data_IF_795262266264
#
_entry.id   IF_795262266264
#
_cell.length_a   1.000
_cell.length_b   1.000
_cell.length_c   1.000
_cell.angle_alpha   90.00
_cell.angle_beta   90.00
_cell.angle_gamma   90.00
#
_symmetry.space_group_name_H-M   'P 1'
#
loop_
_entity.id
_entity.type
_entity.pdbx_description
1 polymer ?
#
# COMPACT_ATOMS: atom_id res chain seq x y z
N UNK A 1 -17.80 -1.38 20.82
CA UNK A 1 -18.11 -2.13 19.68
C UNK A 1 -16.77 -2.80 18.90
N UNK A 2 -16.37 -3.87 19.26
CA UNK A 2 -15.21 -4.30 18.59
C UNK A 2 -15.03 -3.85 17.12
N UNK A 3 -14.63 -3.22 16.50
CA UNK A 3 -14.66 -3.14 14.59
C UNK A 3 -14.15 -4.06 14.24
N UNK A 4 -13.73 -4.23 12.97
CA UNK A 4 -13.49 -5.21 12.73
C UNK A 4 -11.87 -4.78 12.30
N UNK A 5 -10.81 -5.75 12.18
CA UNK A 5 -9.30 -5.13 12.31
C UNK A 5 -9.27 -5.67 11.09
N UNK A 6 -7.51 -5.45 10.62
CA UNK A 6 -6.59 -6.07 9.43
C UNK A 6 -6.29 -7.62 10.24
N UNK A 7 -6.35 -7.52 11.40
CA UNK A 7 -5.45 -8.72 11.72
C UNK A 7 -6.95 -9.39 11.74
N UNK A 8 -7.80 -9.33 12.46
CA UNK A 8 -8.85 -10.24 12.43
C UNK A 8 -9.66 -10.89 11.01
N UNK A 9 -9.10 -10.05 10.25
CA UNK A 9 -9.22 -10.18 8.72
C UNK A 9 -8.63 -11.18 7.97
N UNK A 10 -7.60 -11.05 8.87
CA UNK A 10 -6.07 -12.14 8.08
C UNK A 10 -6.53 -13.47 9.08
N UNK A 11 -6.62 -13.36 10.18
CA UNK A 11 -6.70 -14.89 11.20
C UNK A 11 -7.99 -15.13 10.58
N UNK A 12 -9.03 -14.54 10.17
CA UNK A 12 -10.42 -15.34 9.58
C UNK A 12 -9.90 -15.86 7.92
N UNK A 13 -9.33 -15.63 7.78
CA UNK A 13 -9.06 -16.18 5.84
C UNK A 13 -7.99 -17.30 6.31
N UNK A 14 -7.03 -17.76 7.35
CA UNK A 14 -6.29 -18.69 7.77
C UNK A 14 -7.25 -19.90 8.53
N UNK A 15 -8.15 -19.20 9.21
CA UNK A 15 -9.20 -20.20 10.13
C UNK A 15 -10.14 -21.14 8.70
N UNK A 16 -10.24 -20.01 7.44
CA UNK A 16 -11.47 -20.60 6.22
C UNK A 16 -10.98 -21.52 5.32
N UNK A 17 -9.72 -20.98 4.97
CA UNK A 17 -8.70 -22.21 3.93
C UNK A 17 -6.85 -22.03 4.38
N UNK A 18 -6.55 -23.00 5.33
CA UNK A 18 -5.49 -23.00 6.16
C UNK A 18 -4.43 -23.69 5.45
N UNK A 19 -4.50 -24.56 4.28
CA UNK A 19 -3.95 -24.90 3.30
C UNK A 19 -3.59 -23.68 2.20
N UNK A 20 -4.48 -22.90 2.21
CA UNK A 20 -3.98 -22.19 0.77
C UNK A 20 -2.61 -21.58 0.92
N UNK A 21 -1.90 -21.29 -0.48
CA UNK A 21 -0.74 -20.83 -0.20
C UNK A 21 -1.45 -19.05 -0.06
N UNK A 22 -0.22 -18.30 1.26
CA UNK A 22 -0.54 -17.17 1.57
C UNK A 22 0.53 -16.45 0.70
N UNK A 23 1.98 -16.66 1.43
CA UNK A 23 2.96 -15.81 0.83
C UNK A 23 4.15 -16.38 0.40
N UNK A 24 4.67 -16.16 -1.01
CA UNK A 24 5.56 -17.50 -1.78
C UNK A 24 6.64 -16.26 -2.09
N UNK A 25 7.55 -16.46 -1.43
CA UNK A 25 9.16 -16.10 -1.91
C UNK A 25 9.89 -16.89 -2.23
N UNK A 26 11.05 -16.05 -2.75
CA UNK A 26 12.19 -17.30 -3.83
C UNK A 26 12.80 -18.75 -3.05
N UNK A 27 12.94 -18.78 -1.75
CA UNK A 27 13.17 -20.10 -1.15
C UNK A 27 11.68 -20.76 -0.27
N UNK A 28 10.54 -20.02 0.16
CA UNK A 28 9.65 -20.41 0.68
C UNK A 28 8.01 -20.08 0.39
N UNK A 29 7.71 -21.18 0.23
CA UNK A 29 5.84 -21.30 0.28
C UNK A 29 4.96 -21.32 1.27
N UNK A 30 4.78 -20.28 2.45
CA UNK A 30 4.27 -20.78 2.97
C UNK A 30 2.40 -20.58 3.07
N UNK A 31 1.49 -21.52 3.25
CA UNK A 31 0.16 -21.43 3.65
C UNK A 31 -0.25 -20.48 4.44
N UNK A 32 -1.66 -20.57 4.42
CA UNK A 32 -2.00 -19.43 5.70
C UNK A 32 -2.01 -20.00 7.38
N UNK A 33 -2.23 -20.93 7.38
CA UNK A 33 -1.75 -21.93 8.49
C UNK A 33 -0.38 -21.65 9.27
N UNK A 34 0.82 -21.79 8.09
CA UNK A 34 1.82 -21.81 8.13
C UNK A 34 2.45 -20.49 8.47
N UNK A 35 1.76 -19.00 7.85
CA UNK A 35 2.20 -17.96 7.97
C UNK A 35 1.35 -17.17 9.22
N UNK A 36 0.22 -17.83 9.71
CA UNK A 36 0.15 -17.54 10.97
C UNK A 36 0.26 -18.19 12.19
N UNK A 37 1.05 -19.48 11.88
CA UNK A 37 1.93 -19.55 13.01
C UNK A 37 3.28 -18.90 13.55
N UNK A 38 3.66 -18.45 12.19
CA UNK A 38 4.87 -17.36 11.64
C UNK A 38 4.92 -16.12 12.76
N UNK A 39 3.47 -15.34 12.56
CA UNK A 39 2.66 -14.36 13.17
C UNK A 39 2.81 -14.48 14.76
N UNK A 40 1.90 -15.86 15.37
CA UNK A 40 2.23 -15.89 16.65
C UNK A 40 3.54 -16.13 17.59
N UNK A 41 4.48 -16.45 16.55
CA UNK A 41 5.74 -16.82 17.36
C UNK A 41 6.66 -15.54 17.44
N UNK A 42 6.65 -15.17 16.28
CA UNK A 42 7.11 -13.35 16.40
C UNK A 42 6.26 -12.79 17.48
N UNK A 43 4.96 -12.72 17.43
CA UNK A 43 4.32 -12.16 18.53
C UNK A 43 4.69 -12.51 19.76
N UNK A 44 5.01 -13.67 20.05
CA UNK A 44 6.01 -14.25 21.79
C UNK A 44 7.14 -13.71 21.72
N UNK A 45 8.02 -13.75 20.94
CA UNK A 45 9.21 -12.70 20.86
C UNK A 45 9.08 -11.26 20.88
N UNK A 46 8.33 -10.71 21.04
CA UNK A 46 8.12 -9.41 21.50
C UNK A 46 8.21 -8.99 22.68
N UNK A 47 9.27 -7.85 23.27
CA UNK A 47 9.49 -7.65 24.59
C UNK A 47 7.98 -7.05 25.34
N UNK A 48 7.66 -7.11 26.33
CA UNK A 48 6.62 -6.34 27.06
C UNK A 48 6.90 -5.18 27.38
N UNK A 49 6.56 -4.37 26.31
CA UNK A 49 6.22 -2.45 26.21
C UNK A 49 5.47 -2.16 25.26
N UNK A 50 5.52 -0.85 25.68
CA UNK A 50 4.19 -0.14 24.70
C UNK A 50 4.88 0.38 23.58
N UNK A 51 6.20 0.57 23.13
CA UNK A 51 7.34 1.29 22.00
C UNK A 51 6.39 0.45 20.91
N UNK A 52 6.64 1.02 19.59
CA UNK A 52 6.39 0.50 18.52
C UNK A 52 7.15 -0.80 17.97
N UNK A 53 6.85 -2.17 17.36
CA UNK A 53 7.57 -2.42 16.74
C UNK A 53 8.54 -2.65 15.36
N UNK A 54 9.99 -2.11 15.99
CA UNK A 54 10.26 -2.06 14.77
C UNK A 54 10.87 -3.11 13.55
N UNK A 55 10.94 -2.94 12.64
CA UNK A 55 10.60 -4.05 11.32
C UNK A 55 12.16 -3.38 10.75
N UNK A 56 13.11 -4.33 10.74
CA UNK A 56 14.69 -4.18 9.85
C UNK A 56 14.79 -5.22 9.61
N UNK A 57 13.63 -6.23 8.96
CA UNK A 57 14.25 -6.85 8.08
C UNK A 57 13.92 -7.04 6.40
N UNK A 58 14.93 -7.68 5.55
CA UNK A 58 14.60 -7.85 3.81
C UNK A 58 14.49 -8.96 3.53
N UNK A 59 13.75 -10.09 4.15
CA UNK A 59 13.09 -11.34 4.21
C UNK A 59 11.75 -10.66 4.64
N UNK A 60 11.32 -11.18 3.26
CA UNK A 60 9.52 -10.71 3.07
C UNK A 60 8.22 -11.55 4.10
N UNK A 61 8.75 -13.01 4.83
CA UNK A 61 8.45 -13.87 5.12
C UNK A 61 8.52 -13.50 6.60
N UNK A 62 9.64 -12.75 7.07
CA UNK A 62 9.31 -12.85 8.65
C UNK A 62 9.44 -11.35 9.00
N UNK A 63 9.35 -10.53 7.67
CA UNK A 63 9.05 -8.75 7.55
C UNK A 63 7.41 -8.96 7.97
N UNK A 64 6.55 -9.87 7.28
CA UNK A 64 5.18 -9.72 7.02
C UNK A 64 4.75 -10.33 8.63
N UNK A 65 5.31 -11.76 9.47
CA UNK A 65 5.22 -12.18 9.93
C UNK A 65 5.46 -11.11 11.29
N UNK A 66 6.39 -10.35 11.10
CA UNK A 66 6.43 -9.31 12.12
C UNK A 66 5.68 -8.01 12.31
N UNK A 67 4.58 -8.16 10.65
CA UNK A 67 4.25 -6.86 10.92
C UNK A 67 2.71 -7.60 11.56
N UNK A 68 2.09 -8.32 11.32
CA UNK A 68 1.13 -9.07 11.71
C UNK A 68 1.40 -8.89 13.30
N UNK A 69 2.32 -9.69 13.70
CA UNK A 69 2.81 -9.16 15.30
C UNK A 69 2.78 -8.69 15.78
N UNK A 70 3.33 -7.35 15.41
CA UNK A 70 2.50 -6.02 16.10
C UNK A 70 1.27 -6.10 16.40
N UNK A 71 0.43 -5.84 15.29
CA UNK A 71 -1.27 -5.77 15.46
C UNK A 71 -1.61 -7.04 16.71
N UNK A 72 -0.94 -7.97 16.86
CA UNK A 72 -1.32 -8.94 18.02
C UNK A 72 -0.77 -8.36 19.17
N UNK A 73 0.14 -7.88 19.43
CA UNK A 73 0.58 -6.96 20.30
C UNK A 73 -0.41 -5.78 20.48
N UNK A 74 -0.82 -5.44 19.92
CA UNK A 74 -1.86 -3.47 19.92
C UNK A 74 -0.78 -2.99 19.93
N UNK A 75 0.01 -3.12 19.13
CA UNK A 75 1.19 -1.73 19.01
C UNK A 75 1.45 -1.79 17.55
N UNK A 76 1.82 -0.46 16.95
CA UNK A 76 1.93 -0.08 15.48
C UNK A 76 3.62 -0.68 15.44
N UNK A 77 3.29 -0.90 13.76
CA UNK A 77 4.49 -1.84 12.89
C UNK A 77 4.99 -0.76 12.57
N UNK A 78 6.38 -0.64 12.70
CA UNK A 78 7.45 0.25 12.05
C UNK A 78 8.15 0.20 11.06
N UNK A 79 8.05 -0.65 9.78
CA UNK A 79 8.91 -0.66 8.95
C UNK A 79 10.37 0.23 8.68
N UNK A 80 11.27 -0.11 8.84
CA UNK A 80 12.28 1.24 8.44
C UNK A 80 13.45 0.30 7.60
N UNK A 81 14.13 1.16 6.85
CA UNK A 81 15.03 0.15 5.59
C UNK A 81 16.20 0.20 7.07
N UNK A 82 17.58 -0.31 6.15
CA UNK A 82 18.71 -1.71 6.88
C UNK A 82 19.55 -0.10 6.95
N UNK A 83 19.19 1.01 6.61
CA UNK A 83 20.76 1.56 6.41
C UNK A 83 21.27 2.20 7.93
N UNK A 84 22.43 2.13 8.34
CA UNK A 84 23.11 2.04 9.29
C UNK A 84 22.58 3.82 9.90
N UNK A 85 22.46 4.61 9.48
CA UNK A 85 21.80 5.78 10.27
C UNK A 85 20.45 6.04 9.98
N UNK A 86 19.57 5.03 10.07
CA UNK A 86 18.07 5.04 10.17
C UNK A 86 17.69 5.20 11.42
N UNK A 87 17.53 7.29 12.25
CA UNK A 87 17.26 7.38 13.04
C UNK A 87 16.11 6.77 13.72
N UNK A 88 16.89 5.78 14.69
CA UNK A 88 16.71 5.26 15.60
C UNK A 88 15.81 7.07 16.67
N UNK A 89 14.21 7.15 16.54
CA UNK A 89 13.98 8.37 16.54
C UNK A 89 13.92 8.32 18.43
N UNK A 90 15.01 9.72 18.70
CA UNK A 90 15.13 9.62 20.26
C UNK A 90 14.18 9.46 20.83
N UNK A 91 12.89 9.92 20.60
CA UNK A 91 11.70 10.23 21.08
C UNK A 91 11.13 8.94 21.58
N UNK A 92 10.43 9.49 22.62
CA UNK A 92 9.12 7.93 22.95
C UNK A 92 8.46 8.61 22.54
N UNK A 93 8.14 6.66 22.00
CA UNK A 93 6.88 6.85 21.18
C UNK A 93 5.83 6.97 21.82
N UNK A 94 5.14 8.21 22.81
CA UNK A 94 4.07 8.67 23.44
C UNK A 94 3.54 9.06 21.86
N UNK A 95 1.96 8.44 22.54
CA UNK A 95 0.39 9.55 21.45
C UNK A 95 0.16 8.65 20.62
N UNK A 96 0.30 7.39 20.37
CA UNK A 96 -0.47 5.87 19.69
C UNK A 96 -1.75 6.38 19.63
N UNK A 97 -2.51 6.53 18.80
CA UNK A 97 -4.19 6.25 18.98
C UNK A 97 -4.61 4.69 19.03
N UNK A 98 -5.61 4.81 19.85
CA UNK A 98 -5.96 2.58 20.10
C UNK A 98 -6.06 2.25 19.27
N UNK A 99 -6.36 2.59 17.81
CA UNK A 99 -6.57 2.03 16.96
C UNK A 99 -5.25 1.63 16.07
N UNK A 100 -4.01 2.73 15.95
CA UNK A 100 -2.89 2.78 14.82
C UNK A 100 -2.13 1.58 14.94
N UNK A 101 -2.45 0.96 13.78
CA UNK A 101 -1.37 -0.56 13.57
C UNK A 101 0.03 -0.43 12.37
N UNK A 102 0.31 0.81 11.93
CA UNK A 102 0.97 1.01 11.20
C UNK A 102 1.76 2.62 11.02
N UNK A 103 3.10 2.87 11.35
CA UNK A 103 3.97 3.72 10.98
C UNK A 103 5.24 3.72 10.13
N UNK A 104 4.87 5.15 9.19
CA UNK A 104 5.94 4.78 8.07
C UNK A 104 6.81 6.36 8.14
N UNK A 105 7.66 6.23 7.62
CA UNK A 105 8.35 7.44 7.59
C UNK A 105 8.36 8.02 5.58
N UNK A 106 7.93 9.48 5.70
CA UNK A 106 8.31 10.02 4.40
C UNK A 106 8.97 10.90 4.75
N UNK A 107 9.87 10.99 3.32
CA UNK A 107 11.06 12.22 3.43
C UNK A 107 10.31 13.63 3.35
N UNK A 108 10.82 14.01 4.55
CA UNK A 108 9.94 15.53 5.04
C UNK A 108 11.52 16.53 4.16
N UNK A 109 10.52 17.61 3.43
CA UNK A 109 11.29 18.73 3.15
C UNK A 109 12.34 19.18 3.96
N UNK A 110 11.92 19.20 5.19
CA UNK A 110 12.95 19.90 6.39
C UNK A 110 14.34 18.77 6.87
N UNK A 111 14.73 17.76 6.31
CA UNK A 111 15.39 16.59 6.13
C UNK A 111 15.13 15.90 7.18
N UNK A 112 14.41 16.08 8.37
CA UNK A 112 13.94 15.00 9.32
C UNK A 112 13.02 14.46 8.66
N UNK A 113 12.66 12.93 8.85
CA UNK A 113 11.72 12.26 7.98
C UNK A 113 10.07 12.46 9.26
N UNK A 114 9.31 12.73 8.51
CA UNK A 114 8.12 12.76 9.06
C UNK A 114 7.61 11.21 9.40
N UNK A 115 7.06 11.30 10.74
CA UNK A 115 6.27 9.94 10.75
C UNK A 115 4.83 9.97 10.86
N UNK A 116 4.25 9.51 9.85
CA UNK A 116 2.59 9.20 9.60
C UNK A 116 2.17 7.76 9.91
N UNK A 117 0.91 7.97 10.57
CA UNK A 117 0.25 6.77 11.21
C UNK A 117 -1.06 6.47 10.81
N UNK A 118 -1.10 5.23 10.75
CA UNK A 118 -2.55 4.52 9.90
C UNK A 118 -3.23 3.61 10.98
N UNK A 119 -4.46 4.02 10.94
CA UNK A 119 -5.05 3.14 11.82
C UNK A 119 -5.87 1.87 10.51
N UNK A 120 -6.56 1.23 11.49
CA UNK A 120 -7.04 -0.26 11.03
C UNK A 120 -8.41 -0.10 9.84
N UNK A 121 -9.59 0.94 10.80
CA UNK A 121 -10.27 1.61 9.83
C UNK A 121 -9.55 2.28 8.40
N UNK A 122 -8.50 3.61 8.76
CA UNK A 122 -8.37 3.70 7.43
C UNK A 122 -7.70 2.94 6.13
N UNK A 123 -7.21 1.51 6.46
CA UNK A 123 -6.97 0.96 5.24
C UNK A 123 -8.08 -0.35 5.22
N UNK A 124 -8.87 -0.35 6.03
CA UNK A 124 -10.19 -1.07 5.72
C UNK A 124 -11.02 -0.52 4.93
N UNK A 125 -11.07 1.23 4.90
CA UNK A 125 -11.74 1.72 4.20
C UNK A 125 -10.80 1.80 2.94
N UNK A 126 -9.89 1.85 2.63
CA UNK A 126 -9.31 1.70 1.88
C UNK A 126 -9.00 0.83 0.62
N UNK A 127 -9.47 -0.89 1.52
CA UNK A 127 -9.61 -1.85 0.84
C UNK A 127 -11.27 -1.90 0.13
N UNK A 128 -12.67 -1.20 1.21
CA UNK A 128 -13.66 -1.01 0.00
C UNK A 128 -13.71 -0.62 -0.82
N UNK A 129 -12.99 0.89 -0.51
CA UNK A 129 -12.93 2.04 -1.88
C UNK A 129 -12.10 1.16 -3.34
N UNK A 130 -11.15 0.81 -3.04
CA UNK A 130 -10.55 -0.44 -4.10
C UNK A 130 -11.42 -1.14 -4.74
N UNK A 131 -11.80 -2.12 -3.90
CA UNK A 131 -12.53 -3.19 -4.34
C UNK A 131 -13.92 -2.96 -5.11
N UNK A 132 -14.90 -1.69 -4.62
CA UNK A 132 -15.62 -1.13 -5.46
C UNK A 132 -15.47 -0.68 -7.15
N UNK A 133 -14.27 -0.33 -7.01
CA UNK A 133 -13.78 0.18 -8.70
C UNK A 133 -13.11 -0.81 -9.08
N UNK A 134 -12.28 -1.92 -8.50
CA UNK A 134 -11.62 -2.85 -9.05
C UNK A 134 -11.91 -4.47 -7.87
N UNK A 135 -12.92 -5.02 -8.91
CA UNK A 135 -13.11 -5.78 -7.52
C UNK A 135 -12.17 -7.11 -7.98
N UNK A 136 -11.64 -8.04 -6.91
CA UNK A 136 -10.60 -8.58 -6.88
C UNK A 136 -11.87 -10.20 -7.31
N UNK A 137 -11.53 -11.15 -7.61
CA UNK A 137 -11.91 -12.86 -7.94
C UNK A 137 -11.46 -13.40 -6.39
N UNK A 138 -11.89 -14.38 -6.34
CA UNK A 138 -12.23 -14.98 -5.07
C UNK A 138 -10.73 -15.46 -4.67
N UNK A 139 -9.51 -15.68 -5.33
CA UNK A 139 -8.47 -16.28 -5.20
C UNK A 139 -7.16 -15.81 -6.04
N UNK A 140 -7.17 -14.31 -6.33
CA UNK A 140 -6.42 -13.54 -6.44
C UNK A 140 -4.74 -14.33 -6.62
N UNK A 141 -3.76 -14.11 -7.64
CA UNK A 141 -1.90 -14.24 -6.88
C UNK A 141 -1.22 -12.14 -7.45
N UNK A 142 -1.20 -11.97 -6.32
CA UNK A 142 -0.85 -10.65 -6.32
C UNK A 142 1.23 -10.75 -6.27
N UNK A 143 1.38 -10.20 -7.67
CA UNK A 143 2.60 -9.68 -7.07
C UNK A 143 2.74 -8.20 -6.86
N UNK A 144 3.86 -8.41 -5.42
CA UNK A 144 4.57 -7.55 -5.46
C UNK A 144 6.19 -7.31 -4.76
N UNK A 145 6.39 -6.79 -5.37
CA UNK A 145 8.15 -6.97 -5.94
C UNK A 145 8.91 -5.92 -5.75
N UNK A 146 8.16 -4.83 -4.64
CA UNK A 146 9.38 -3.64 -4.37
C UNK A 146 9.25 -4.16 -2.61
N UNK A 147 9.83 -2.79 -1.84
CA UNK A 147 10.19 -2.78 -0.62
C UNK A 147 9.04 -2.81 0.21
N UNK A 148 8.60 -3.55 1.12
CA UNK A 148 7.12 -3.14 2.16
C UNK A 148 7.80 -2.03 3.37
N UNK A 149 8.80 -1.91 3.25
CA UNK A 149 9.11 -0.14 3.72
C UNK A 149 8.34 0.93 3.13
N UNK A 150 8.06 0.59 1.91
CA UNK A 150 6.73 1.66 1.15
C UNK A 150 6.04 1.37 1.08
N UNK A 151 4.97 2.53 1.43
CA UNK A 151 3.22 2.08 1.23
C UNK A 151 2.51 1.44 0.71
N UNK A 152 3.05 1.57 -0.55
CA UNK A 152 2.20 0.63 -1.98
C UNK A 152 2.78 -0.43 -2.31
N UNK A 153 3.28 -1.00 -1.78
CA UNK A 153 3.83 -2.48 -1.64
C UNK A 153 3.27 -3.22 -0.50
N UNK A 154 3.66 -2.45 0.78
CA UNK A 154 3.01 -3.07 1.76
C UNK A 154 1.59 -2.94 2.07
N UNK A 155 0.83 -2.33 1.70
CA UNK A 155 -0.55 -2.08 1.24
C UNK A 155 -1.35 -3.59 0.47
N UNK A 156 -0.77 -3.82 -0.90
CA UNK A 156 -0.79 -4.55 -2.23
C UNK A 156 -0.79 -5.84 -1.26
N UNK A 157 0.15 -6.38 -0.20
CA UNK A 157 0.39 -7.09 0.39
C UNK A 157 -0.14 -7.76 1.45
N UNK A 158 -1.28 -6.46 2.80
CA UNK A 158 -1.76 -6.87 3.52
C UNK A 158 -3.47 -6.84 2.65
N UNK A 159 -3.84 -6.25 2.00
CA UNK A 159 -5.12 -6.52 1.77
C UNK A 159 -4.91 -7.44 0.76
N UNK A 160 -4.33 -7.87 -0.01
CA UNK A 160 -3.97 -9.57 -0.24
C UNK A 160 -4.31 -10.66 0.79
N UNK A 161 -3.27 -10.48 1.52
CA UNK A 161 -3.45 -11.12 2.86
C UNK A 161 -5.23 -11.37 3.49
N UNK A 162 -5.11 -10.11 4.16
CA UNK A 162 -6.23 -10.02 4.62
C UNK A 162 -7.57 -9.93 4.03
N UNK A 163 -7.82 -10.46 2.49
CA UNK A 163 -8.81 -11.12 1.62
C UNK A 163 -8.48 -12.40 1.31
N UNK A 164 -7.81 -13.17 1.48
CA UNK A 164 -7.42 -14.75 1.19
C UNK A 164 -6.78 -14.88 0.05
N UNK A 165 -6.02 -13.85 -0.45
CA UNK A 165 -5.13 -13.81 -1.91
C UNK A 165 -3.74 -14.87 -1.36
N UNK A 166 -3.42 -15.04 -2.54
CA UNK A 166 -1.66 -15.21 -2.54
C UNK A 166 -0.73 -14.30 -2.97
N UNK A 167 0.39 -13.80 -1.85
CA UNK A 167 1.33 -12.94 -2.39
C UNK A 167 2.51 -13.19 -2.75
N UNK A 168 3.26 -13.01 -3.68
CA UNK A 168 4.25 -13.43 -4.61
C UNK A 168 5.46 -11.90 -3.92
N UNK A 169 6.14 -12.37 -3.31
CA UNK A 169 6.93 -11.01 -2.65
C UNK A 169 8.79 -11.70 -2.62
N UNK A 170 9.13 -11.21 -4.15
CA UNK A 170 10.51 -11.46 -4.38
C UNK A 170 11.69 -10.81 -3.18
N UNK A 171 12.59 -11.19 -2.20
CA UNK A 171 13.16 -10.77 -1.91
C UNK A 171 13.99 -9.16 -2.62
N UNK A 172 14.31 -8.75 -3.41
CA UNK A 172 14.33 -7.67 -4.44
C UNK A 172 13.74 -7.72 -5.54
N UNK A 173 13.70 -6.64 -6.22
CA UNK A 173 13.56 -6.30 -7.79
C UNK A 173 14.71 -7.12 -8.86
N UNK A 174 13.82 -7.58 -9.55
CA UNK A 174 14.50 -8.30 -10.35
C UNK A 174 13.65 -8.56 -11.73
N UNK A 175 13.83 -7.73 -12.84
CA UNK A 175 12.84 -8.15 -13.83
C UNK A 175 12.55 -9.27 -14.52
N UNK A 176 13.67 -9.89 -14.66
CA UNK A 176 13.86 -11.11 -15.04
C UNK A 176 13.52 -12.31 -14.10
N UNK A 177 13.50 -12.34 -12.69
CA UNK A 177 13.10 -13.01 -11.75
C UNK A 177 11.50 -12.83 -11.18
N UNK A 178 11.12 -11.42 -12.06
CA UNK A 178 9.46 -11.00 -11.81
C UNK A 178 8.65 -11.66 -12.56
N UNK A 179 9.12 -11.47 -13.73
CA UNK A 179 8.64 -12.05 -14.99
C UNK A 179 8.02 -13.84 -14.80
N UNK A 180 9.75 -14.29 -14.77
CA UNK A 180 9.23 -15.46 -14.70
C UNK A 180 8.46 -16.35 -12.94
N UNK A 181 8.65 -15.28 -12.24
CA UNK A 181 7.06 -15.88 -11.08
C UNK A 181 6.09 -15.14 -11.56
N UNK A 182 5.71 -14.41 -11.64
CA UNK A 182 4.35 -14.04 -12.61
C UNK A 182 4.15 -14.71 -13.40
N UNK A 183 4.57 -15.79 -14.61
CA UNK A 183 4.35 -16.73 -15.26
C UNK A 183 4.00 -18.00 -14.51
N UNK A 184 5.14 -18.46 -13.93
CA UNK A 184 5.43 -19.53 -12.95
C UNK A 184 4.20 -19.72 -11.98
N UNK A 185 3.77 -18.93 -11.43
CA UNK A 185 2.69 -18.78 -10.03
C UNK A 185 1.26 -18.27 -10.83
N UNK A 186 1.26 -17.88 -12.30
CA UNK A 186 0.01 -17.14 -12.84
C UNK A 186 -0.25 -15.77 -11.67
N UNK A 187 0.44 -15.07 -11.79
CA UNK A 187 -0.14 -13.77 -10.76
C UNK A 187 -1.13 -13.10 -11.94
N UNK A 188 -2.39 -12.86 -11.33
CA UNK A 188 -3.08 -11.79 -11.87
C UNK A 188 -3.40 -10.52 -11.54
N UNK A 189 -2.24 -10.14 -10.19
CA UNK A 189 -2.23 -8.36 -9.99
C UNK A 189 -0.90 -8.46 -9.96
N UNK A 190 -0.84 -7.35 -10.49
CA UNK A 190 0.90 -6.32 -10.05
C UNK A 190 0.90 -5.10 -9.38
N UNK A 191 1.31 -4.88 -8.31
CA UNK A 191 1.53 -3.86 -7.91
C UNK A 191 3.20 -3.18 -8.49
N UNK A 192 3.25 -2.25 -9.09
CA UNK A 192 4.22 -1.38 -9.32
C UNK A 192 4.32 0.38 -9.42
N UNK A 193 6.15 0.37 -9.87
CA UNK A 193 6.00 1.97 -9.45
C UNK A 193 6.26 2.30 -11.43
N UNK A 194 6.10 3.41 -12.14
CA UNK A 194 6.51 3.23 -13.41
C UNK A 194 7.79 2.76 -14.07
N UNK A 195 8.70 2.99 -13.36
CA UNK A 195 10.17 2.68 -13.71
C UNK A 195 10.46 1.13 -13.56
N UNK A 196 9.44 0.47 -12.75
CA UNK A 196 9.66 -1.39 -12.91
C UNK A 196 8.55 -1.65 -14.15
N UNK A 197 7.50 -0.63 -14.27
CA UNK A 197 6.95 -1.41 -15.19
C UNK A 197 8.25 -1.16 -16.55
N UNK A 198 8.96 0.02 -16.88
CA UNK A 198 9.90 0.20 -18.11
C UNK A 198 10.93 -1.21 -17.70
N UNK A 199 11.34 -1.41 -16.57
CA UNK A 199 12.37 -2.44 -16.98
C UNK A 199 12.10 -3.68 -17.11
N UNK A 200 10.42 -3.98 -15.98
CA UNK A 200 10.03 -5.57 -17.13
C UNK A 200 9.77 -5.24 -18.78
N UNK A 201 9.70 -4.40 -18.91
CA UNK A 201 9.53 -4.56 -20.66
C UNK A 201 10.83 -4.63 -21.30
N UNK A 202 11.85 -3.61 -20.66
CA UNK A 202 13.27 -3.69 -21.33
C UNK A 202 13.89 -5.15 -21.28
N UNK A 203 13.32 -5.71 -19.88
CA UNK A 203 13.62 -7.40 -19.90
C UNK A 203 12.97 -8.68 -20.71
N UNK A 204 11.94 -8.37 -21.44
CA UNK A 204 11.10 -8.93 -22.74
C UNK A 204 9.66 -9.22 -21.56
N UNK A 205 9.44 -8.53 -20.84
CA UNK A 205 7.56 -9.05 -20.21
C UNK A 205 6.78 -8.67 -21.70
N UNK A 206 6.09 -9.83 -21.99
CA UNK A 206 5.30 -10.06 -23.30
C UNK A 206 4.05 -11.18 -22.77
N UNK A 207 2.93 -11.01 -23.38
CA UNK A 207 2.04 -12.41 -23.26
C UNK A 207 1.71 -12.45 -21.61
N UNK A 208 1.79 -11.48 -20.70
CA UNK A 208 1.48 -11.25 -19.38
C UNK A 208 0.20 -11.61 -19.01
N UNK A 209 -0.40 -12.60 -18.04
CA UNK A 209 -2.03 -12.99 -17.90
C UNK A 209 -2.28 -12.13 -16.84
N UNK A 210 -2.35 -10.73 -16.70
CA UNK A 210 -2.73 -10.04 -15.23
C UNK A 210 -4.20 -9.46 -16.08
N UNK A 211 -4.76 -9.03 -14.87
CA UNK A 211 -5.80 -8.65 -15.07
C UNK A 211 -6.27 -7.18 -14.35
N UNK A 212 -4.91 -6.79 -13.40
CA UNK A 212 -4.74 -5.51 -13.04
C UNK A 212 -3.74 -5.31 -12.91
N UNK A 213 -2.71 -4.14 -13.17
CA UNK A 213 -1.41 -3.36 -12.76
C UNK A 213 -1.70 -2.14 -12.15
N UNK A 214 -1.62 -2.25 -11.10
CA UNK A 214 -1.60 -0.71 -9.99
C UNK A 214 -0.20 -0.46 -10.40
N UNK A 215 -0.54 0.93 -10.55
CA UNK A 215 0.46 1.83 -10.83
C UNK A 215 1.14 2.88 -9.72
N UNK A 216 1.42 3.29 -8.98
CA UNK A 216 1.43 4.92 -8.12
C UNK A 216 2.76 5.55 -7.74
N UNK A 217 3.14 5.85 -7.19
CA UNK A 217 3.82 6.71 -6.67
C UNK A 217 4.90 7.66 -7.87
N UNK A 218 4.18 7.65 -9.13
CA UNK A 218 4.78 8.54 -9.96
C UNK A 218 3.58 8.83 -11.30
N UNK A 219 3.90 9.55 -11.85
CA UNK A 219 2.49 10.05 -13.44
C UNK A 219 3.03 8.40 -14.14
N UNK A 220 2.41 8.07 -14.36
CA UNK A 220 2.15 6.70 -15.37
C UNK A 220 2.16 7.39 -16.67
N UNK A 221 3.35 7.94 -17.63
CA UNK A 221 3.18 8.32 -19.11
C UNK A 221 2.38 7.60 -19.75
N UNK A 222 1.48 7.99 -20.96
CA UNK A 222 0.89 7.51 -21.84
C UNK A 222 1.55 6.42 -23.02
N UNK A 223 3.05 6.71 -23.26
CA UNK A 223 3.66 5.73 -24.13
C UNK A 223 4.20 5.12 -22.82
N UNK A 224 4.60 4.46 -21.97
CA UNK A 224 4.56 3.38 -21.28
C UNK A 224 3.59 2.66 -20.81
N UNK A 225 1.82 3.39 -21.00
CA UNK A 225 1.11 2.87 -20.44
C UNK A 225 0.42 1.70 -21.54
N UNK A 226 0.96 2.54 -22.95
CA UNK A 226 0.38 1.56 -24.32
C UNK A 226 1.46 0.47 -24.52
N UNK A 227 2.54 0.60 -24.30
CA UNK A 227 3.68 -0.15 -24.40
C UNK A 227 3.62 -1.58 -23.29
N UNK A 228 2.91 -1.31 -21.96
CA UNK A 228 1.96 -2.32 -21.32
C UNK A 228 1.20 -3.49 -20.99
N UNK A 229 -0.05 -2.13 -21.65
CA UNK A 229 -0.76 -3.08 -22.20
C UNK A 229 -1.11 -3.58 -23.65
N UNK A 230 0.12 -3.64 -24.27
CA UNK A 230 0.68 -4.71 -25.46
C UNK A 230 1.22 -5.57 -24.91
N UNK A 231 2.23 -5.53 -23.84
CA UNK A 231 3.02 -6.52 -22.94
C UNK A 231 1.70 -7.39 -21.94
N UNK A 232 0.66 -7.30 -21.25
CA UNK A 232 -0.16 -7.69 -20.78
C UNK A 232 -1.65 -7.55 -21.70
N UNK A 233 -2.13 -8.71 -22.34
CA UNK A 233 -3.46 -7.79 -23.38
C UNK A 233 -4.25 -8.50 -22.52
N UNK A 234 -5.03 -7.43 -22.37
CA UNK A 234 -6.33 -7.96 -20.98
C UNK A 234 -6.69 -7.04 -19.74
N UNK A 235 -5.23 -6.92 -19.35
CA UNK A 235 -4.90 -6.58 -17.72
C UNK A 235 -5.56 -4.73 -18.35
N UNK A 236 -6.10 -4.27 -17.54
CA UNK A 236 -6.38 -2.89 -16.60
C UNK A 236 -5.38 -2.30 -16.03
N UNK A 237 -4.92 -1.55 -17.01
CA UNK A 237 -3.55 -0.55 -16.10
C UNK A 237 -3.92 0.65 -15.43
N UNK A 238 -3.74 0.93 -14.21
CA UNK A 238 -4.65 1.48 -13.34
C UNK A 238 -2.93 2.28 -13.34
N UNK A 239 -3.44 3.99 -13.52
CA UNK A 239 -2.51 4.76 -12.43
C UNK A 239 -3.52 5.40 -11.50
N UNK A 240 -2.77 5.38 -10.40
CA UNK A 240 -3.73 5.87 -9.00
C UNK A 240 -2.52 7.30 -8.75
N UNK A 241 -3.95 8.58 -7.83
CA UNK A 241 -3.02 9.43 -7.09
C UNK A 241 -3.00 9.07 -5.79
N UNK A 242 -2.24 9.56 -5.14
CA UNK A 242 -2.45 9.02 -3.80
C UNK A 242 -0.97 9.48 -2.83
N UNK A 243 -1.02 9.43 -1.81
CA UNK A 243 -0.43 9.61 -1.13
C UNK A 243 0.22 8.81 0.26
N UNK A 244 0.51 8.41 1.24
CA UNK A 244 0.94 7.80 2.57
C UNK A 244 0.06 8.43 3.35
N UNK A 245 -0.23 9.51 3.89
CA UNK A 245 -0.79 10.20 4.27
C UNK A 245 -2.96 10.33 3.56
N UNK A 246 -2.77 10.18 2.35
CA UNK A 246 -3.91 10.21 1.59
C UNK A 246 -4.59 8.87 1.08
N UNK A 247 -4.08 7.82 0.99
CA UNK A 247 -3.93 6.38 0.51
C UNK A 247 -4.90 6.65 -1.24
N UNK A 248 -5.37 5.94 -1.20
CA UNK A 248 -5.97 6.41 -2.79
C UNK A 248 -6.51 8.00 -3.02
N UNK A 249 -6.85 8.50 -3.81
CA UNK A 249 -7.33 9.58 -4.14
C UNK A 249 -8.06 9.62 -5.64
N UNK A 250 -7.44 9.21 -6.40
CA UNK A 250 -7.87 9.36 -8.02
C UNK A 250 -7.33 8.24 -8.43
N UNK A 251 -8.09 7.67 -9.74
CA UNK A 251 -6.74 6.94 -10.58
C UNK A 251 -7.82 7.16 -11.84
N UNK A 252 -6.73 6.47 -12.97
CA UNK A 252 -7.35 6.97 -14.63
C UNK A 252 -6.56 5.02 -14.82
N UNK A 253 -7.48 4.48 -15.66
CA UNK A 253 -7.34 3.10 -16.38
C UNK A 253 -7.38 2.90 -17.49
N UNK A 254 -7.59 1.45 -18.27
CA UNK A 254 -7.79 1.58 -19.50
C UNK A 254 -9.22 1.71 -19.56
N UNK A 255 -9.50 0.65 -18.44
CA UNK A 255 -11.33 1.07 -18.35
C UNK A 255 -11.52 2.58 -17.97
N UNK A 256 -11.14 3.49 -17.42
CA UNK A 256 -11.47 4.08 -17.29
C UNK A 256 -10.55 5.65 -17.16
N UNK A 257 -10.54 5.44 -18.77
CA UNK A 257 -9.53 6.82 -19.41
C UNK A 257 -10.25 8.05 -19.09
N UNK A 258 -8.99 8.77 -18.70
CA UNK A 258 -9.16 10.80 -18.72
C UNK A 258 -8.13 11.72 -19.58
N UNK A 259 -8.27 12.64 -19.84
CA UNK A 259 -8.13 13.25 -20.59
C UNK A 259 -6.64 13.67 -19.79
N UNK A 260 -5.60 14.31 -20.92
CA UNK A 260 -3.82 14.17 -20.48
C UNK A 260 -3.84 14.98 -19.46
N UNK A 261 -2.96 14.95 -18.65
CA UNK A 261 -2.50 15.70 -17.70
C UNK A 261 -3.36 15.55 -16.39
N UNK A 262 -4.40 14.63 -16.65
CA UNK A 262 -5.58 14.51 -15.64
C UNK A 262 -5.25 13.32 -14.52
N UNK A 263 -5.69 13.45 -12.86
CA UNK A 263 -5.17 12.26 -12.39
C UNK A 263 -6.65 11.55 -12.09
N UNK A 264 -7.39 11.78 -13.25
CA UNK A 264 -8.70 10.72 -13.33
C UNK A 264 -9.72 11.21 -12.81
N UNK A 265 -10.63 10.05 -11.96
CA UNK A 265 -11.63 10.49 -11.29
C UNK A 265 -11.36 10.13 -9.94
N UNK A 266 -12.16 10.60 -9.34
CA UNK A 266 -11.86 10.16 -7.49
C UNK A 266 -12.19 8.67 -6.71
N UNK A 267 -12.06 7.99 -6.05
CA UNK A 267 -12.49 6.90 -5.42
C UNK A 267 -13.83 6.89 -4.72
N UNK A 268 -14.08 6.30 -4.23
CA UNK A 268 -15.80 6.40 -3.43
C UNK A 268 -15.39 6.60 -1.97
N UNK A 269 -16.16 7.46 -1.86
CA UNK A 269 -15.85 8.30 -0.52
C UNK A 269 -14.90 9.25 -0.50
N UNK A 270 -14.20 9.34 -1.36
CA UNK A 270 -12.80 10.91 -1.70
C UNK A 270 -13.64 11.93 -2.30
N UNK A 271 -13.51 13.32 -1.31
CA UNK A 271 -14.21 14.43 -1.80
C UNK A 271 -12.73 15.08 -1.89
N UNK A 272 -13.18 16.09 -3.09
CA UNK A 272 -11.31 17.04 -2.82
C UNK A 272 -11.78 18.28 -3.51
N UNK A 273 -10.84 19.14 -2.87
CA UNK A 273 -11.44 20.76 -3.12
C UNK A 273 -9.70 20.84 -3.71
N UNK A 274 -10.10 22.23 -4.40
CA UNK A 274 -8.57 23.37 -4.89
C UNK A 274 -8.99 24.36 -3.96
N UNK A 275 -7.93 24.43 -3.53
CA UNK A 275 -7.79 26.33 -2.65
C UNK A 275 -6.51 26.66 -3.20
N UNK A 276 -7.07 28.20 -3.37
CA UNK A 276 -5.88 29.03 -3.61
C UNK A 276 -5.20 29.46 -2.45
N UNK A 277 -3.95 30.23 -2.81
CA UNK A 277 -2.97 30.45 -1.31
C UNK A 277 -3.67 30.94 -0.50
N UNK A 278 -4.84 31.86 -0.42
CA UNK A 278 -5.78 32.88 0.29
C UNK A 278 -6.95 31.88 1.16
N UNK A 279 -6.90 30.71 0.87
CA UNK A 279 -7.31 29.72 1.21
C UNK A 279 -8.83 29.11 0.96
N UNK A 280 -9.47 30.39 -0.27
CA UNK A 280 -10.72 29.93 -0.31
C UNK A 280 -10.42 28.99 -1.72
N UNK A 281 -11.71 28.72 -1.96
CA UNK A 281 -11.93 27.41 -3.14
C UNK A 281 -11.84 28.50 -4.30
N UNK A 282 -10.97 26.94 -5.24
CA UNK A 282 -10.48 27.72 -6.45
C UNK A 282 -11.49 27.69 -7.83
N UNK A 283 -11.64 28.85 -8.53
CA UNK A 283 -12.89 27.95 -9.51
C UNK A 283 -12.09 26.96 -10.57
N UNK A 284 -13.20 26.89 -11.00
CA UNK A 284 -12.69 25.69 -12.67
C UNK A 284 -11.36 26.15 -13.31
N UNK A 285 -10.30 25.00 -13.50
CA UNK A 285 -9.54 26.07 -13.94
C UNK A 285 -8.12 26.47 -13.46
N UNK A 286 -9.00 27.10 -12.29
CA UNK A 286 -7.59 27.55 -11.44
C UNK A 286 -6.54 26.66 -10.75
N UNK A 287 -5.19 27.04 -10.96
CA UNK A 287 -4.11 26.34 -10.16
C UNK A 287 -4.70 26.62 -8.62
N UNK A 288 -4.67 25.36 -7.80
CA UNK A 288 -4.44 25.63 -5.94
C UNK A 288 -3.78 24.57 -5.50
N UNK A 289 -4.06 24.71 -4.14
CA UNK A 289 -3.36 23.11 -3.68
C UNK A 289 -4.82 22.42 -3.29
N UNK A 290 -4.71 20.65 -3.53
CA UNK A 290 -4.97 19.48 -3.50
C UNK A 290 -5.28 19.63 -2.16
N UNK A 291 -6.80 19.73 -1.72
CA UNK A 291 -7.25 19.28 -0.12
C UNK A 291 -8.10 17.93 -0.28
N UNK A 292 -7.50 17.01 0.60
CA UNK A 292 -8.69 15.77 0.22
C UNK A 292 -9.40 15.72 1.80
N UNK A 293 -10.73 15.04 1.83
CA UNK A 293 -11.48 14.48 2.71
C UNK A 293 -11.82 13.08 2.60
N UNK A 294 -11.70 12.18 3.53
CA UNK A 294 -12.03 11.05 3.26
C UNK A 294 -11.79 10.02 4.43
N UNK A 295 -12.58 8.70 4.28
CA UNK A 295 -12.27 7.86 5.81
C UNK A 295 -10.81 7.08 5.66
N UNK A 296 -10.30 7.53 4.53
CA UNK A 296 -8.65 6.96 4.17
C UNK A 296 -7.60 7.39 4.05
N UNK A 297 -7.75 8.59 5.03
CA UNK A 297 -7.04 9.65 5.76
C UNK A 297 -6.31 8.60 7.00
N UNK A 298 -4.85 9.02 6.94
CA UNK A 298 -4.16 8.79 7.89
C UNK A 298 -4.53 9.14 9.26
N UNK A 299 -4.19 8.77 10.45
CA UNK A 299 -4.27 9.43 11.97
C UNK A 299 -3.84 10.52 12.00
N UNK A 300 -2.45 11.12 11.17
CA UNK A 300 -1.46 12.25 11.18
C UNK A 300 -0.34 11.88 11.82
N UNK A 301 0.82 12.93 11.92
CA UNK A 301 2.01 13.13 12.17
C UNK A 301 2.34 12.70 13.21
N UNK A 302 3.09 11.85 13.72
CA UNK A 302 3.72 11.49 14.86
C UNK A 302 4.13 13.67 15.81
N UNK A 303 3.66 13.74 17.15
CA UNK A 303 3.88 14.64 17.92
C UNK A 303 2.88 15.92 17.08
N UNK A 304 2.30 15.89 15.92
CA UNK A 304 1.21 16.84 15.58
C UNK A 304 0.09 16.29 16.18
N UNK A 305 -1.08 17.63 16.46
CA UNK A 305 -2.45 17.26 16.04
C UNK A 305 -3.33 15.81 15.55
N UNK A 306 -4.44 15.11 16.15
CA UNK A 306 -4.36 13.79 14.52
C UNK A 306 -5.28 14.45 14.08
N UNK A 307 -5.66 13.94 13.01
CA UNK A 307 -6.64 14.01 11.56
C UNK A 307 -8.14 13.73 12.49
N UNK A 308 -8.69 14.43 12.36
CA UNK A 308 -10.48 14.18 12.79
C UNK A 308 -10.94 13.99 11.16
N UNK A 309 -12.34 13.35 11.86
CA UNK A 309 -12.79 12.88 10.43
C UNK A 309 -13.68 14.13 10.09
N UNK A 310 -14.10 14.20 9.01
CA UNK A 310 -14.08 14.90 7.97
C UNK A 310 -13.62 16.54 7.38
N UNK A 311 -12.05 16.25 8.12
CA UNK A 311 -11.39 17.20 7.87
C UNK A 311 -10.77 17.18 6.28
N UNK A 312 -10.36 18.44 5.64
CA UNK A 312 -9.22 18.13 4.54
C UNK A 312 -8.00 18.14 4.57
N UNK A 313 -7.22 17.13 4.32
CA UNK A 313 -5.72 17.12 4.14
C UNK A 313 -5.13 17.17 3.29
N UNK A 314 -3.99 18.16 2.37
CA UNK A 314 -2.99 18.24 2.01
C UNK A 314 -1.64 17.18 1.94
N UNK A 315 -1.48 16.29 0.59
CA UNK A 315 0.01 16.49 0.46
C UNK A 315 0.96 17.44 0.30
N UNK A 316 0.51 18.61 -0.21
CA UNK A 316 1.54 19.69 -0.99
C UNK A 316 1.21 19.88 -2.45
N UNK A 317 0.04 18.81 -3.00
CA UNK A 317 0.09 19.13 -4.84
C UNK A 317 -0.38 20.01 -4.86
N UNK A 318 -0.19 20.60 -6.27
CA UNK A 318 -1.12 21.32 -6.58
C UNK A 318 -1.27 21.12 -7.91
N UNK A 319 -3.08 21.40 -8.23
CA UNK A 319 -4.29 20.68 -9.04
C UNK A 319 -5.10 22.20 -9.55
N UNK A 320 -5.87 21.41 -10.42
CA UNK A 320 -7.27 22.34 -10.50
C UNK A 320 -8.41 21.14 -11.17
N UNK A 321 -9.43 22.00 -11.77
CA UNK A 321 -10.38 21.13 -11.84
C UNK A 321 -11.33 21.62 -13.22
#
# INVERSE_FOLDING_TARGET
MSGQTILSLFVSQAERAPERAALITVNRALTYAALSTNVKTHARALPVNRQPVLIMTDDKADFIASFFAAMFARRPAFPLPQTPHAARPARSYIGAQPDEFYWGATSGSTGEPKIFARTHASWIASFAAHEAVFPFGEAETVMIPGALTHSLFLYGAVHALARGHTVLAPRRFSPKSVIKAMRDHRATVLYAVPSMLEELLAAGATKLNLKYVFCGGAKLGASLRRRFESAAPGADIIEFYGASELSFVSYVSTSHPAPDGSVGRLFPDVVAEVRLENGQQASAGDKGLIHISSPMLFSGYLGEPPVVAGEFVTAGDLGFV
#
